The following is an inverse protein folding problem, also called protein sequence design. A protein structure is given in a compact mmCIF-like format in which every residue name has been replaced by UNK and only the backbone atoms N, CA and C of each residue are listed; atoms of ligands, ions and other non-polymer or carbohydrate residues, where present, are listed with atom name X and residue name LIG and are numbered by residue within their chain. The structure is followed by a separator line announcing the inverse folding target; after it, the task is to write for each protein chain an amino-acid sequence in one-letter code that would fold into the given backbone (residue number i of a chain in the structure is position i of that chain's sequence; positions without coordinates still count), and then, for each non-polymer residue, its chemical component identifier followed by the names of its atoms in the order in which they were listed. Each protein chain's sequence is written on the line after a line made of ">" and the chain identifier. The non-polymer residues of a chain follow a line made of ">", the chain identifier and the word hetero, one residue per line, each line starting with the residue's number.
data_IF_852574348107
#
_entry.id   IF_852574348107
#
_cell.length_a   1.000
_cell.length_b   1.000
_cell.length_c   1.000
_cell.angle_alpha   90.00
_cell.angle_beta   90.00
_cell.angle_gamma   90.00
#
_symmetry.space_group_name_H-M   'P 1'
#
loop_
_entity.id
_entity.type
_entity.pdbx_description
1 polymer ?
#
# COMPACT_ATOMS: atom_id res chain seq x y z
N UNK A 1 3.02 13.06 -2.22
CA UNK A 1 4.34 12.64 -2.35
C UNK A 1 5.41 12.45 -1.76
N UNK A 2 6.93 12.25 -1.82
CA UNK A 2 7.56 12.49 -0.45
C UNK A 2 9.08 12.17 -1.07
N UNK A 3 10.15 12.05 -0.56
CA UNK A 3 11.66 11.96 -0.70
C UNK A 3 12.07 10.68 -0.60
N UNK A 4 10.91 9.66 -0.95
CA UNK A 4 10.82 8.06 -0.03
C UNK A 4 10.36 6.94 -1.23
N UNK A 5 10.76 5.96 -1.37
CA UNK A 5 9.98 5.20 -2.13
C UNK A 5 8.86 4.59 -1.83
N UNK A 6 8.84 4.64 0.03
CA UNK A 6 7.81 3.76 0.45
C UNK A 6 6.65 5.13 1.09
N UNK A 7 6.93 6.34 0.36
CA UNK A 7 5.86 7.25 0.26
C UNK A 7 4.53 6.83 -0.45
N UNK A 8 3.61 5.92 0.14
CA UNK A 8 2.54 5.17 -0.54
C UNK A 8 1.54 5.38 0.22
N UNK A 9 0.54 6.32 0.34
CA UNK A 9 -0.44 6.66 1.17
C UNK A 9 -1.79 5.77 1.13
N UNK A 10 -2.01 5.34 2.66
CA UNK A 10 -3.31 4.36 2.44
C UNK A 10 -4.45 5.07 2.16
N UNK A 11 -4.31 6.26 2.48
CA UNK A 11 -5.55 7.23 1.57
C UNK A 11 -5.03 8.21 0.99
N UNK A 12 -5.83 8.01 -0.04
CA UNK A 12 -6.02 8.68 -1.08
C UNK A 12 -4.97 8.33 -2.07
N UNK A 13 -3.80 9.39 -3.01
CA UNK A 13 -2.71 8.51 -3.58
C UNK A 13 -1.21 9.14 -3.29
N UNK A 14 -0.02 9.08 -3.13
CA UNK A 14 0.92 9.48 -3.51
C UNK A 14 1.85 8.67 -4.36
N UNK A 15 2.29 9.77 -5.40
CA UNK A 15 3.78 9.33 -6.13
C UNK A 15 4.95 9.83 -5.38
N UNK A 16 5.87 8.77 -5.12
CA UNK A 16 7.17 9.19 -4.59
C UNK A 16 8.12 9.38 -5.85
N UNK A 17 9.11 10.96 -5.51
CA UNK A 17 10.05 11.55 -5.99
C UNK A 17 11.40 11.83 -5.73
N UNK A 18 12.25 11.56 -6.71
CA UNK A 18 13.48 12.12 -6.46
C UNK A 18 13.40 13.60 -5.60
N UNK A 19 14.62 14.11 -4.90
CA UNK A 19 14.62 15.41 -4.08
C UNK A 19 14.43 16.42 -4.74
N UNK A 20 14.79 16.88 -6.36
CA UNK A 20 14.17 17.92 -7.12
C UNK A 20 13.04 17.67 -7.54
N UNK A 21 12.56 17.22 -7.56
CA UNK A 21 10.66 17.28 -7.78
C UNK A 21 9.99 17.48 -6.36
N UNK A 22 10.82 16.56 -5.42
CA UNK A 22 10.20 16.82 -4.12
C UNK A 22 10.21 18.18 -3.87
N UNK A 23 11.27 18.82 -3.86
CA UNK A 23 11.78 20.62 -3.09
C UNK A 23 10.64 21.42 -4.11
N UNK A 24 10.39 21.07 -5.49
CA UNK A 24 9.18 21.90 -6.45
C UNK A 24 7.91 21.59 -6.12
N UNK A 25 7.55 20.36 -5.92
CA UNK A 25 6.26 20.10 -5.13
C UNK A 25 6.06 20.93 -3.74
N UNK A 26 7.06 20.99 -2.63
CA UNK A 26 6.75 21.86 -1.60
C UNK A 26 7.07 23.51 -1.51
N UNK A 27 7.72 23.65 -2.41
CA UNK A 27 8.12 25.37 -2.68
C UNK A 27 6.56 25.69 -3.69
N UNK A 28 6.22 24.82 -4.83
CA UNK A 28 4.85 25.57 -5.72
C UNK A 28 3.38 24.61 -4.99
N UNK A 29 3.54 24.06 -4.66
CA UNK A 29 2.14 23.47 -4.03
C UNK A 29 1.20 22.23 -5.40
N UNK A 30 2.36 22.14 -6.08
CA UNK A 30 1.55 21.59 -7.10
C UNK A 30 3.25 20.52 -8.03
N UNK A 31 2.92 19.38 -8.52
CA UNK A 31 3.46 18.49 -9.34
C UNK A 31 3.32 18.71 -10.47
N UNK A 32 4.16 18.45 -11.44
CA UNK A 32 3.99 18.00 -12.93
C UNK A 32 3.58 16.02 -12.71
N UNK A 33 2.62 15.45 -13.51
CA UNK A 33 2.45 14.12 -13.55
C UNK A 33 2.12 14.24 -14.42
N UNK A 34 2.82 12.60 -15.57
CA UNK A 34 2.05 12.13 -16.57
C UNK A 34 1.32 10.90 -16.22
N UNK A 35 0.12 11.16 -16.54
CA UNK A 35 -0.85 9.78 -15.92
C UNK A 35 -0.58 8.50 -16.33
N UNK A 36 0.02 7.57 -15.38
CA UNK A 36 0.13 6.76 -15.43
C UNK A 36 -1.14 5.36 -16.01
N UNK A 37 -1.20 4.24 -16.77
CA UNK A 37 -2.09 3.27 -16.61
C UNK A 37 -2.22 2.40 -15.01
N UNK A 38 -3.46 2.30 -14.85
CA UNK A 38 -4.06 1.43 -13.71
C UNK A 38 -3.60 -0.13 -14.19
N UNK A 39 -3.27 -1.12 -12.98
CA UNK A 39 -3.44 -2.36 -13.03
C UNK A 39 -4.27 -2.53 -11.75
N UNK A 40 -5.34 -3.70 -11.57
CA UNK A 40 -6.47 -3.60 -10.57
C UNK A 40 -5.39 -5.38 -9.86
N UNK A 41 -5.82 -5.16 -8.86
CA UNK A 41 -5.52 -6.20 -8.15
C UNK A 41 -6.92 -6.12 -6.89
N UNK A 42 -7.86 -7.27 -7.57
CA UNK A 42 -9.26 -7.32 -6.53
C UNK A 42 -8.88 -9.01 -5.66
N UNK A 43 -8.87 -8.72 -4.52
CA UNK A 43 -9.03 -9.81 -3.67
C UNK A 43 -10.59 -10.43 -3.49
N UNK A 44 -11.03 -11.79 -3.31
CA UNK A 44 -12.64 -12.23 -3.30
C UNK A 44 -12.15 -13.63 -1.99
N UNK A 45 -13.20 -13.84 -1.20
CA UNK A 45 -13.65 -14.50 -0.14
C UNK A 45 -12.99 -14.21 1.18
N UNK A 46 -12.54 -14.89 1.53
CA UNK A 46 -12.41 -14.82 3.43
C UNK A 46 -11.11 -15.67 3.89
N UNK A 47 -10.22 -14.87 4.43
CA UNK A 47 -8.79 -15.56 4.76
C UNK A 47 -8.67 -16.51 5.25
N UNK A 48 -7.87 -17.81 5.04
CA UNK A 48 -7.92 -18.80 5.67
C UNK A 48 -6.92 -18.65 7.18
N UNK A 49 -7.51 -20.15 7.79
CA UNK A 49 -6.94 -19.97 9.31
C UNK A 49 -5.45 -19.75 8.88
N UNK A 50 -4.80 -18.83 10.00
CA UNK A 50 -3.23 -18.75 10.00
C UNK A 50 -2.29 -18.31 8.55
N UNK A 51 -3.38 -17.50 7.65
CA UNK A 51 -3.34 -16.90 7.13
C UNK A 51 -3.37 -15.05 7.81
N UNK A 52 -2.17 -14.42 7.44
CA UNK A 52 -2.10 -13.05 7.43
C UNK A 52 -2.77 -12.47 6.26
N UNK A 53 -2.09 -10.77 6.85
CA UNK A 53 -2.30 -9.83 5.66
C UNK A 53 -0.90 -9.50 5.01
N UNK A 54 0.12 -9.98 5.55
CA UNK A 54 1.70 -9.87 4.76
C UNK A 54 1.83 -11.22 3.83
N UNK A 55 0.84 -12.10 3.97
CA UNK A 55 0.77 -12.96 3.40
C UNK A 55 0.05 -12.41 2.11
N UNK A 56 -1.13 -11.84 2.35
CA UNK A 56 -1.46 -11.39 0.97
C UNK A 56 -0.87 -10.23 0.34
N UNK A 57 0.60 -9.55 0.56
CA UNK A 57 1.07 -8.56 0.46
C UNK A 57 1.79 -9.72 -0.67
N UNK A 58 2.92 -11.01 -0.41
CA UNK A 58 3.66 -11.43 -1.08
C UNK A 58 2.56 -12.77 -2.24
N UNK A 59 1.23 -12.49 -1.93
CA UNK A 59 -0.01 -13.45 -2.59
C UNK A 59 0.45 -12.19 -4.06
N UNK A 60 0.31 -11.06 -4.12
CA UNK A 60 0.25 -10.80 -5.46
C UNK A 60 1.57 -11.11 -6.45
N UNK A 61 2.87 -10.49 -5.73
CA UNK A 61 3.99 -11.21 -7.23
C UNK A 61 3.71 -12.77 -6.88
N UNK A 62 2.93 -13.30 -6.02
CA UNK A 62 3.41 -15.24 -6.51
C UNK A 62 2.11 -15.29 -7.39
N UNK A 63 0.94 -14.70 -7.63
CA UNK A 63 -0.67 -15.04 -8.45
C UNK A 63 -0.08 -14.04 -9.88
N UNK A 64 0.86 -13.58 -9.91
CA UNK A 64 1.09 -12.23 -10.79
C UNK A 64 2.44 -12.96 -12.00
N UNK A 65 3.44 -14.35 -10.91
CA UNK A 65 4.20 -14.71 -11.94
C UNK A 65 3.50 -15.98 -12.30
N UNK A 66 2.40 -16.57 -11.60
CA UNK A 66 1.45 -17.52 -12.13
C UNK A 66 0.83 -17.02 -13.32
N UNK A 67 0.31 -15.47 -13.30
CA UNK A 67 -0.52 -15.69 -14.72
C UNK A 67 0.79 -15.16 -15.67
N UNK A 68 2.19 -15.12 -15.44
CA UNK A 68 3.28 -14.72 -16.62
C UNK A 68 3.18 -13.07 -16.87
N UNK A 69 2.74 -12.58 -15.89
CA UNK A 69 2.75 -11.15 -15.76
C UNK A 69 3.48 -10.54 -14.95
N UNK A 70 4.63 -10.80 -13.94
CA UNK A 70 5.93 -11.09 -13.60
C UNK A 70 7.08 -12.21 -13.88
N UNK A 71 8.00 -11.86 -13.72
CA UNK A 71 9.06 -12.67 -14.22
C UNK A 71 10.07 -12.68 -13.55
N UNK A 72 10.80 -13.47 -12.47
CA UNK A 72 11.69 -13.24 -11.43
C UNK A 72 13.39 -13.17 -12.02
N UNK A 73 13.44 -13.89 -13.61
CA UNK A 73 14.81 -12.98 -14.41
C UNK A 73 14.76 -11.85 -14.73
N UNK A 74 16.18 -11.19 -14.34
CA UNK A 74 16.28 -9.48 -14.85
C UNK A 74 16.32 -9.38 -16.00
N UNK A 75 16.62 -10.28 -16.88
CA UNK A 75 17.28 -10.27 -17.89
C UNK A 75 15.85 -10.67 -18.86
N UNK A 76 15.10 -9.41 -19.78
CA UNK A 76 14.53 -9.61 -20.41
C UNK A 76 12.90 -9.61 -19.35
N UNK A 77 13.20 -8.92 -17.77
CA UNK A 77 11.96 -9.02 -17.03
C UNK A 77 10.56 -8.93 -17.55
N UNK A 78 10.09 -9.47 -16.88
CA UNK A 78 8.22 -8.78 -17.64
C UNK A 78 8.18 -8.56 -16.06
N UNK A 79 7.18 -7.12 -16.07
CA UNK A 79 7.00 -6.70 -14.61
C UNK A 79 5.45 -5.73 -15.47
N UNK A 80 3.86 -6.24 -14.94
CA UNK A 80 2.98 -5.61 -15.49
C UNK A 80 2.58 -4.66 -14.38
N UNK A 81 3.19 -4.42 -13.32
CA UNK A 81 3.34 -3.33 -12.30
C UNK A 81 4.30 -1.89 -12.80
N UNK A 82 5.04 -2.42 -13.49
CA UNK A 82 6.26 -1.45 -13.49
C UNK A 82 5.70 0.10 -14.27
N UNK A 83 5.98 0.81 -13.49
CA UNK A 83 5.03 2.41 -13.98
C UNK A 83 3.75 2.60 -13.90
N UNK A 84 3.60 1.93 -13.24
CA UNK A 84 1.44 1.96 -13.15
C UNK A 84 1.39 2.11 -11.53
N UNK A 85 -0.13 2.39 -12.11
CA UNK A 85 -0.66 2.34 -10.61
C UNK A 85 -1.03 1.40 -10.06
N UNK A 86 -0.92 0.79 -8.96
CA UNK A 86 -1.43 -0.66 -8.35
C UNK A 86 -2.86 0.02 -7.54
N UNK A 87 -4.04 -0.51 -8.39
CA UNK A 87 -5.19 -0.47 -7.36
C UNK A 87 -5.54 -1.44 -6.66
N UNK A 88 -6.06 -1.10 -5.25
CA UNK A 88 -6.09 -2.88 -4.66
C UNK A 88 -7.63 -2.73 -4.36
N UNK A 89 -8.38 -3.79 -4.29
CA UNK A 89 -10.42 -3.87 -3.93
C UNK A 89 -10.27 -5.19 -3.19
N UNK A 90 -11.55 -5.16 -2.35
CA UNK A 90 -12.17 -6.65 -1.77
C UNK A 90 -11.27 -7.43 -0.46
N UNK A 91 -10.73 -6.14 0.10
CA UNK A 91 -10.37 -6.50 1.63
C UNK A 91 -11.31 -5.23 2.44
N UNK A 92 -12.56 -5.37 2.49
CA UNK A 92 -13.38 -4.21 3.06
C UNK A 92 -13.27 -4.25 4.77
N UNK A 93 -13.01 -4.19 5.51
CA UNK A 93 -12.30 -5.16 6.77
C UNK A 93 -11.15 -4.33 7.75
N UNK A 94 -10.41 -3.63 6.46
CA UNK A 94 -8.94 -3.44 6.96
C UNK A 94 -9.25 -1.98 7.73
N UNK A 95 -8.20 -1.94 9.10
CA UNK A 95 -7.53 -0.53 8.99
C UNK A 95 -7.06 0.16 8.41
N UNK A 96 -6.83 1.59 8.60
CA UNK A 96 -5.66 2.16 7.54
C UNK A 96 -4.42 1.70 7.73
N UNK A 97 -3.95 1.54 8.81
CA UNK A 97 -2.57 0.76 8.71
C UNK A 97 -2.28 0.12 8.22
N UNK A 98 -3.50 -1.18 8.45
CA UNK A 98 -3.34 -2.31 8.02
C UNK A 98 -3.02 -2.23 6.22
N UNK A 99 -4.00 -1.31 5.65
CA UNK A 99 -3.83 -0.71 4.59
C UNK A 99 -2.78 -0.21 3.85
N UNK A 100 -2.27 -0.01 5.02
CA UNK A 100 -0.78 0.49 4.71
C UNK A 100 0.39 -1.09 4.31
N UNK A 101 0.39 -1.80 4.96
CA UNK A 101 1.33 -2.93 4.49
C UNK A 101 0.82 -3.29 2.64
N UNK A 102 -0.28 -2.98 2.13
CA UNK A 102 -0.40 -3.57 0.76
C UNK A 102 -0.21 -2.33 0.11
N UNK A 103 -0.19 -0.94 0.53
CA UNK A 103 0.17 0.07 -0.14
C UNK A 103 1.96 0.36 -0.46
N UNK A 104 2.35 0.14 1.51
CA UNK A 104 3.94 0.15 1.05
C UNK A 104 4.44 -0.49 -0.24
N UNK A 105 4.33 -1.70 -0.06
CA UNK A 105 5.07 -3.21 -0.86
C UNK A 105 4.30 -2.72 -2.49
N UNK A 106 3.48 -2.00 -2.85
CA UNK A 106 3.70 -1.73 -4.30
C UNK A 106 5.17 -0.73 -4.77
N UNK A 107 5.79 -0.03 -4.16
CA UNK A 107 7.23 0.38 -3.68
C UNK A 107 8.05 -1.27 -4.56
N UNK A 108 8.26 -1.89 -3.78
CA UNK A 108 9.05 -3.28 -4.25
C UNK A 108 7.82 -4.12 -6.17
N UNK A 109 6.75 -3.43 -6.74
CA UNK A 109 6.33 -4.19 -7.95
C UNK A 109 7.12 -2.97 -8.94
N UNK A 110 7.88 -1.78 -8.13
CA UNK A 110 8.33 -0.77 -9.16
C UNK A 110 7.23 0.19 -9.56
N UNK A 111 6.24 -0.01 -9.03
CA UNK A 111 4.79 1.04 -9.12
C UNK A 111 5.15 2.05 -9.10
N UNK A 112 4.25 3.51 -9.76
CA UNK A 112 4.38 4.48 -9.72
C UNK A 112 4.02 5.35 -8.45
N UNK A 113 2.17 4.57 -8.25
CA UNK A 113 1.57 5.03 -7.15
C UNK A 113 0.83 3.93 -7.12
N UNK A 114 0.17 3.95 -5.75
CA UNK A 114 -0.54 2.84 -5.25
C UNK A 114 -2.19 3.65 -4.92
N UNK A 115 -3.36 2.47 -4.45
CA UNK A 115 -4.49 3.10 -3.78
C UNK A 115 -5.05 2.19 -3.28
N UNK A 116 -6.02 2.12 -2.42
CA UNK A 116 -6.58 0.77 -1.42
C UNK A 116 -7.97 1.66 -1.74
N UNK A 117 -9.13 0.72 -1.84
CA UNK A 117 -10.49 0.92 -1.62
C UNK A 117 -10.71 1.18 -0.09
N UNK A 118 -11.19 1.61 0.82
CA UNK A 118 -11.51 1.54 1.94
C UNK A 118 -12.82 2.04 2.51
N UNK A 119 -13.23 1.25 3.56
CA UNK A 119 -14.60 1.44 3.63
C UNK A 119 -14.32 3.34 4.68
N UNK A 120 -15.41 4.11 4.71
CA UNK A 120 -15.85 5.06 5.62
C UNK A 120 -15.52 4.86 6.66
N UNK A 121 -15.78 3.97 7.43
CA UNK A 121 -15.84 3.77 8.84
C UNK A 121 -14.19 3.83 9.45
N UNK A 122 -13.40 2.68 8.21
CA UNK A 122 -11.93 2.75 8.78
C UNK A 122 -11.27 3.74 8.46
N UNK A 123 -11.63 4.82 7.85
CA UNK A 123 -10.64 5.89 7.61
C UNK A 123 -11.58 7.11 8.98
N UNK A 124 -12.65 6.94 9.36
CA UNK A 124 -13.32 7.90 10.41
C UNK A 124 -12.76 7.81 11.78
N UNK A 125 -12.33 6.19 12.02
CA UNK A 125 -11.65 5.99 12.94
C UNK A 125 -9.92 6.58 13.15
N UNK A 126 -9.27 6.42 12.50
CA UNK A 126 -8.60 6.57 12.02
C UNK A 126 -8.02 8.21 12.00
N UNK A 127 -9.00 8.82 11.70
CA UNK A 127 -8.76 10.03 11.93
C UNK A 127 -8.97 11.05 12.83
N UNK A 128 -10.33 10.20 13.70
CA UNK A 128 -10.35 10.79 14.76
C UNK A 128 -8.88 10.66 15.73
N UNK A 129 -8.43 9.69 15.88
CA UNK A 129 -7.00 8.91 16.58
C UNK A 129 -6.63 10.11 16.37
N UNK A 130 -6.08 10.36 14.99
CA UNK A 130 -4.76 11.20 14.38
C UNK A 130 -5.11 12.98 15.29
N UNK A 131 -6.41 13.16 14.60
CA UNK A 131 -6.49 14.89 15.74
C UNK A 131 -6.73 14.92 16.94
N UNK A 132 -5.96 13.72 17.87
CA UNK A 132 -6.28 13.82 18.78
C UNK A 132 -4.62 13.95 18.98
N UNK A 133 -3.92 13.12 18.35
CA UNK A 133 -1.93 12.75 18.38
C UNK A 133 -1.63 14.13 17.99
N UNK A 134 -2.43 15.01 16.42
CA UNK A 134 -1.75 16.35 16.33
C UNK A 134 -2.06 17.59 17.32
N UNK A 135 -2.98 17.42 17.95
CA UNK A 135 -3.28 18.51 19.07
C UNK A 135 -2.23 18.14 20.33
N UNK A 136 -2.46 16.73 20.66
CA UNK A 136 -1.16 16.56 21.73
C UNK A 136 -0.05 17.03 21.32
N UNK A 137 0.54 16.96 20.21
CA UNK A 137 1.55 17.34 19.69
C UNK A 137 2.25 18.69 19.47
N UNK A 138 0.94 19.21 19.46
CA UNK A 138 1.17 21.00 19.46
C UNK A 138 1.23 21.15 20.95
N UNK A 139 0.60 20.35 22.36
CA UNK A 139 0.74 21.02 23.53
C UNK A 139 2.41 20.31 23.86
N UNK A 140 2.87 19.48 23.22
CA UNK A 140 4.30 18.83 23.62
C UNK A 140 5.47 19.87 22.97
N UNK A 141 4.90 20.67 21.90
CA UNK A 141 5.81 22.08 21.67
C UNK A 141 6.59 21.65 20.40
N UNK A 142 5.87 20.39 19.45
CA UNK A 142 6.22 19.80 18.37
C UNK A 142 6.22 20.83 17.00
N UNK A 143 7.32 21.07 16.33
CA UNK A 143 7.60 21.97 15.06
C UNK A 143 6.32 23.65 14.72
N UNK A 144 6.03 23.82 14.03
CA UNK A 144 4.82 24.18 12.93
C UNK A 144 3.43 24.65 13.56
N UNK A 145 3.31 24.56 15.01
CA UNK A 145 1.76 24.75 15.41
C UNK A 145 0.58 24.96 14.86
N UNK A 146 0.71 25.91 13.92
CA UNK A 146 -0.19 26.17 12.42
C UNK A 146 -0.70 25.54 11.88
N UNK A 147 0.83 25.05 11.31
CA UNK A 147 0.52 23.73 10.02
C UNK A 147 -0.19 22.62 10.73
N UNK A 148 0.22 22.00 12.21
CA UNK A 148 -0.42 21.14 12.79
C UNK A 148 -2.25 21.24 13.40
N UNK A 149 -2.16 22.46 13.33
CA UNK A 149 -3.79 22.58 13.41
C UNK A 149 -4.38 22.87 12.43
N UNK A 150 -4.27 23.06 11.47
CA UNK A 150 -4.67 23.38 9.71
C UNK A 150 -4.94 21.80 9.33
N UNK A 151 -4.08 21.20 9.78
CA UNK A 151 -4.20 19.80 8.98
C UNK A 151 -5.51 18.65 10.19
N UNK A 152 -5.55 19.52 11.12
CA UNK A 152 -6.63 18.63 12.48
C UNK A 152 -7.74 19.44 11.98
N UNK A 153 -7.92 20.77 11.89
CA UNK A 153 -9.18 20.76 11.09
C UNK A 153 -10.02 20.32 9.48
N UNK A 154 -8.73 19.93 9.08
CA UNK A 154 -9.14 19.65 7.50
C UNK A 154 -9.93 18.45 8.01
N UNK A 155 -9.04 17.44 9.01
CA UNK A 155 -9.69 16.01 8.96
C UNK A 155 -10.77 16.52 9.40
N UNK A 156 -11.05 17.45 11.11
CA UNK A 156 -12.67 17.10 11.01
C UNK A 156 -13.48 18.01 10.19
N UNK A 157 -13.10 19.22 9.55
CA UNK A 157 -14.27 19.21 8.06
C UNK A 157 -14.35 17.71 7.29
N UNK A 158 -13.56 16.82 7.08
CA UNK A 158 -14.26 15.79 6.17
C UNK A 158 -14.73 14.88 7.18
N UNK A 159 -14.44 14.35 8.45
CA UNK A 159 -15.34 14.26 9.79
C UNK A 159 -16.65 14.73 9.27
N UNK A 160 -17.20 15.90 9.32
CA UNK A 160 -18.32 16.31 9.23
C UNK A 160 -19.29 16.05 7.83
N UNK A 161 -18.52 15.62 6.89
CA UNK A 161 -19.22 15.62 5.63
C UNK A 161 -18.56 14.64 4.78
N UNK A 162 -18.46 12.76 5.32
CA UNK A 162 -17.39 12.13 4.76
C UNK A 162 -17.83 11.97 3.46
N UNK A 163 -17.10 11.63 2.50
CA UNK A 163 -17.05 11.69 1.12
C UNK A 163 -15.77 10.89 0.52
N UNK A 164 -15.86 10.13 -0.11
CA UNK A 164 -14.84 8.95 -0.54
C UNK A 164 -15.52 8.71 -1.79
N UNK A 165 -14.35 8.89 -3.20
CA UNK A 165 -14.74 8.74 -4.32
C UNK A 165 -14.43 7.16 -4.36
N UNK A 166 -15.00 6.93 -5.65
CA UNK A 166 -14.93 5.29 -5.91
C UNK A 166 -14.94 5.02 -7.25
N UNK A 167 -14.52 4.20 -7.61
CA UNK A 167 -13.99 3.69 -9.11
C UNK A 167 -15.58 3.56 -9.88
N UNK A 168 -15.39 4.14 -10.93
CA UNK A 168 -16.89 3.47 -11.85
C UNK A 168 -16.81 1.93 -12.54
N UNK A 169 -17.76 1.72 -12.79
CA UNK A 169 -18.07 0.33 -12.69
C UNK A 169 -17.33 0.21 -14.56
N UNK A 170 -16.90 0.91 -15.03
CA UNK A 170 -16.49 0.42 -16.16
C UNK A 170 -15.10 1.16 -15.94
N UNK A 171 -14.93 1.15 -15.62
CA UNK A 171 -13.19 1.41 -15.22
C UNK A 171 -12.05 0.57 -15.71
N UNK A 172 -11.34 1.01 -17.17
CA UNK A 172 -10.28 0.29 -17.52
C UNK A 172 -9.31 0.25 -16.79
N UNK A 173 -8.60 -1.10 -17.10
CA UNK A 173 -7.59 -1.48 -16.23
C UNK A 173 -6.42 -2.33 -17.70
N UNK A 174 -5.38 -1.44 -17.42
CA UNK A 174 -4.24 -2.36 -18.02
C UNK A 174 -4.14 -3.62 -18.15
N UNK A 175 -4.12 -4.53 -16.75
CA UNK A 175 -4.48 -5.29 -16.13
C UNK A 175 -5.20 -5.25 -15.44
N UNK A 176 -6.18 -7.13 -14.88
CA UNK A 176 -6.93 -6.93 -13.96
C UNK A 176 -6.43 -8.81 -13.05
N UNK A 177 -5.80 -8.47 -12.24
CA UNK A 177 -5.32 -10.20 -11.54
C UNK A 177 -6.54 -10.36 -10.00
N UNK A 178 -6.77 -10.99 -10.43
CA UNK A 178 -8.14 -11.71 -9.38
C UNK A 178 -7.70 -13.00 -8.74
N UNK A 179 -7.34 -12.89 -7.14
CA UNK A 179 -6.78 -13.71 -6.07
C UNK A 179 -7.53 -13.81 -5.25
N UNK A 180 -8.46 -15.35 -5.21
CA UNK A 180 -9.11 -16.07 -4.19
C UNK A 180 -8.70 -15.71 -3.30
N UNK A 181 -9.06 -15.72 -2.11
CA UNK A 181 -8.70 -15.72 -0.55
C UNK A 181 -8.48 -17.44 -0.41
N UNK A 182 -9.43 -18.13 -0.50
CA UNK A 182 -9.64 -19.93 -0.69
C UNK A 182 -8.46 -20.64 -1.20
N UNK A 183 -7.54 -19.84 -2.13
CA UNK A 183 -6.93 -20.73 -2.65
C UNK A 183 -5.29 -20.02 -1.66
N UNK A 184 -4.75 -19.31 -0.99
CA UNK A 184 -3.88 -18.86 0.17
C UNK A 184 -4.19 -19.81 1.11
N UNK A 185 -3.69 -20.96 1.20
CA UNK A 185 -3.90 -21.93 2.26
C UNK A 185 -2.58 -22.50 2.94
N UNK A 186 -1.65 -21.73 2.57
CA UNK A 186 -0.56 -21.38 3.51
C UNK A 186 0.39 -20.47 3.45
N UNK A 187 1.34 -20.04 4.04
CA UNK A 187 2.03 -18.50 4.06
C UNK A 187 3.06 -18.33 3.18
N UNK A 188 3.29 -17.07 2.32
CA UNK A 188 3.81 -16.79 1.17
C UNK A 188 5.04 -16.09 1.78
N UNK A 189 6.07 -16.45 1.49
CA UNK A 189 7.68 -15.60 1.73
C UNK A 189 8.17 -14.99 0.74
N UNK A 190 8.53 -14.32 0.38
CA UNK A 190 9.87 -13.79 -0.37
C UNK A 190 11.32 -14.64 -0.49
N UNK A 191 11.75 -15.46 -1.53
CA UNK A 191 12.46 -16.13 -1.10
C UNK A 191 14.43 -14.65 -1.44
N UNK A 192 15.37 -15.37 -0.45
CA UNK A 192 16.69 -14.68 -0.51
C UNK A 192 16.88 -13.34 -1.56
N UNK A 193 17.13 -12.28 -1.12
CA UNK A 193 17.75 -11.09 -2.18
C UNK A 193 16.80 -10.80 -3.34
N UNK A 194 15.42 -11.19 -3.55
CA UNK A 194 14.85 -10.60 -4.93
C UNK A 194 13.47 -10.98 -3.97
N UNK A 195 12.62 -9.29 -3.86
CA UNK A 195 11.20 -9.32 -3.37
C UNK A 195 10.11 -9.63 -4.77
N UNK A 196 10.43 -10.04 -5.62
CA UNK A 196 9.92 -10.38 -6.69
C UNK A 196 9.64 -12.21 -6.57
N UNK A 197 10.61 -12.66 -5.89
CA UNK A 197 10.20 -14.46 -5.99
C UNK A 197 9.91 -14.96 -4.73
N UNK A 198 8.72 -14.68 -4.54
CA UNK A 198 6.86 -14.91 -4.01
C UNK A 198 7.50 -16.39 -4.18
N UNK A 199 7.33 -16.82 -2.68
CA UNK A 199 7.24 -18.45 -2.78
C UNK A 199 6.12 -19.03 -1.71
N UNK A 200 5.70 -20.56 -1.94
CA UNK A 200 4.91 -20.71 -0.83
C UNK A 200 5.72 -21.56 0.70
N UNK A 201 5.58 -21.27 1.82
CA UNK A 201 6.17 -21.88 2.63
C UNK A 201 6.90 -22.98 2.41
N UNK A 202 5.88 -24.23 2.38
CA UNK A 202 6.02 -25.75 1.87
C UNK A 202 7.00 -25.78 0.58
N UNK A 203 7.83 -25.00 -0.33
CA UNK A 203 8.50 -25.21 -1.03
C UNK A 203 10.26 -24.85 -0.42
N UNK A 204 10.16 -23.82 0.50
CA UNK A 204 11.13 -23.15 1.10
C UNK A 204 11.10 -23.89 2.95
N UNK A 205 10.61 -24.52 3.20
CA UNK A 205 10.32 -25.11 4.40
C UNK A 205 11.85 -25.99 4.66
N UNK A 206 11.97 -26.01 5.95
CA UNK A 206 13.81 -27.10 6.47
C UNK A 206 14.92 -26.04 6.36
N UNK A 207 14.41 -24.57 5.67
CA UNK A 207 16.06 -23.59 5.47
C UNK A 207 16.75 -23.61 7.11
N UNK A 208 17.56 -23.49 7.83
CA UNK A 208 18.05 -23.08 8.94
C UNK A 208 18.58 -21.74 9.13
N UNK A 209 17.82 -21.00 10.35
CA UNK A 209 17.11 -19.85 10.04
C UNK A 209 18.18 -19.36 11.37
N UNK A 210 19.46 -18.74 10.97
CA UNK A 210 20.24 -17.47 12.35
C UNK A 210 20.31 -16.80 12.87
N UNK A 211 19.56 -15.42 12.44
CA UNK A 211 18.42 -14.92 12.76
C UNK A 211 17.50 -14.30 12.04
N UNK A 212 16.31 -13.52 13.54
CA UNK A 212 14.71 -13.12 12.60
C UNK A 212 15.22 -11.37 13.23
N UNK A 213 14.46 -10.61 12.19
CA UNK A 213 14.16 -9.04 12.47
C UNK A 213 12.79 -9.18 12.30
N UNK A 214 12.10 -8.28 13.56
CA UNK A 214 10.88 -7.68 13.41
C UNK A 214 10.82 -6.31 14.00
N UNK A 215 10.27 -5.34 12.75
CA UNK A 215 10.19 -3.93 13.40
C UNK A 215 10.69 -2.81 11.87
N UNK A 216 10.27 -3.32 10.91
CA UNK A 216 10.19 -1.90 10.08
C UNK A 216 8.53 -1.15 10.02
N UNK A 217 8.49 -0.50 9.41
CA UNK A 217 7.38 0.43 8.78
C UNK A 217 5.84 -0.58 8.42
N UNK A 218 6.03 -1.75 8.00
CA UNK A 218 4.98 -2.53 7.74
C UNK A 218 4.60 -3.32 9.28
N UNK A 219 5.16 -2.84 9.92
CA UNK A 219 4.74 -3.60 11.09
C UNK A 219 4.07 -2.47 12.30
N UNK A 220 2.89 -3.43 12.67
CA UNK A 220 1.87 -2.27 13.61
C UNK A 220 1.59 -2.93 15.00
N UNK A 221 0.82 -1.95 16.06
CA UNK A 221 0.83 -2.47 16.88
C UNK A 221 -0.79 -3.55 17.49
N UNK A 222 -1.18 -3.71 15.99
CA UNK A 222 -3.08 -4.07 16.23
C UNK A 222 -3.87 -2.93 16.74
#
# INVERSE_FOLDING_TARGET
>A
TGGDSHTRFPMGISFPAGSGLVAFAAATGVMPLDMPESVLVRFKGKLQPGITLRDLVHAIPYYAIKAGLLTVEKKGKINAFSGRILEIEGLDELTVEQAFELSDASAERSAAGCTIKLPEKAIAEYLRSNITMLRWMIGEGYGDARTLERRAKAMEAWLANPQLLEADKDAEYAEIIEIDLADVKEPVLCAPNDPDDARLLSTVAGEKIDEVFIGSCMTNIG
#
